data_IF_099989629130
#
_entry.id   IF_099989629130
#
_cell.length_a   1.000
_cell.length_b   1.000
_cell.length_c   1.000
_cell.angle_alpha   90.00
_cell.angle_beta   90.00
_cell.angle_gamma   90.00
#
_symmetry.space_group_name_H-M   'P 1'
#
loop_
_entity.id
_entity.type
_entity.pdbx_description
1 polymer ?
#
# COMPACT_ATOMS: atom_id res chain seq x y z
N UNK A 1 -15.60 -28.02 -0.49
CA UNK A 1 -14.06 -27.17 -0.13
C UNK A 1 -14.02 -27.37 1.43
N UNK A 2 -14.98 -27.43 2.49
CA UNK A 2 -14.49 -27.66 3.69
C UNK A 2 -14.83 -28.90 4.43
N UNK A 3 -15.35 -29.75 3.78
CA UNK A 3 -14.96 -31.49 4.31
C UNK A 3 -13.63 -32.36 4.01
N UNK A 4 -12.87 -31.31 3.57
CA UNK A 4 -11.74 -32.11 3.41
C UNK A 4 -10.34 -32.10 4.26
N UNK A 5 -10.83 -31.22 5.21
CA UNK A 5 -10.02 -30.75 6.68
C UNK A 5 -10.96 -31.04 8.08
N UNK A 6 -9.57 -31.91 8.54
CA UNK A 6 -9.73 -32.47 10.10
C UNK A 6 -9.12 -31.32 10.88
N UNK A 7 -8.81 -30.15 10.59
CA UNK A 7 -8.84 -29.21 12.05
C UNK A 7 -8.53 -27.79 10.95
N UNK A 8 -9.40 -26.84 11.12
CA UNK A 8 -9.01 -25.43 11.17
C UNK A 8 -9.05 -24.76 11.94
N UNK A 9 -7.93 -23.82 12.43
CA UNK A 9 -7.81 -22.88 13.47
C UNK A 9 -7.04 -21.43 12.56
N UNK A 10 -7.73 -20.76 13.08
CA UNK A 10 -7.27 -19.32 12.51
C UNK A 10 -7.36 -18.16 13.57
N UNK A 11 -6.49 -17.70 14.37
CA UNK A 11 -5.96 -16.89 15.44
C UNK A 11 -4.94 -15.86 15.02
N UNK A 12 -5.93 -14.89 15.86
CA UNK A 12 -4.72 -13.70 15.52
C UNK A 12 -3.87 -13.06 16.59
N UNK A 13 -2.82 -13.12 16.52
CA UNK A 13 -2.37 -12.32 18.05
C UNK A 13 -1.85 -11.17 17.76
N UNK A 14 -1.97 -10.30 18.59
CA UNK A 14 -1.81 -8.84 19.08
C UNK A 14 -2.84 -8.25 18.66
N UNK A 15 -2.44 -7.16 19.15
CA UNK A 15 -3.54 -5.64 19.22
C UNK A 15 -2.81 -4.18 18.34
N UNK A 16 -3.57 -3.66 17.94
CA UNK A 16 -2.98 -2.20 17.12
C UNK A 16 -3.57 -1.16 18.17
N UNK A 17 -2.41 -0.41 18.55
CA UNK A 17 -3.20 0.54 19.44
C UNK A 17 -3.77 1.88 18.70
N UNK A 18 -4.61 2.74 19.87
CA UNK A 18 -5.50 3.20 18.98
C UNK A 18 -4.98 4.36 18.20
N UNK A 19 -3.55 5.06 18.56
CA UNK A 19 -3.00 5.70 17.14
C UNK A 19 -1.38 4.89 17.33
N UNK A 20 -1.19 3.64 16.26
CA UNK A 20 0.04 3.45 16.34
C UNK A 20 0.93 4.34 15.44
N UNK A 21 2.26 4.09 16.07
CA UNK A 21 3.41 5.24 15.90
C UNK A 21 4.05 4.70 14.26
N UNK A 22 4.04 3.29 14.65
CA UNK A 22 4.91 2.97 13.33
C UNK A 22 3.98 1.67 12.69
N UNK A 23 4.78 1.11 11.18
CA UNK A 23 4.32 0.15 10.86
C UNK A 23 3.53 -1.53 11.27
N UNK A 24 5.34 -1.66 12.37
CA UNK A 24 5.22 -2.92 13.52
C UNK A 24 3.70 -2.31 14.29
N UNK A 25 3.56 -1.34 14.99
CA UNK A 25 2.02 -1.19 16.07
C UNK A 25 1.47 -1.46 15.64
N UNK A 26 0.83 -1.03 13.77
CA UNK A 26 -0.51 -1.60 13.32
C UNK A 26 -0.71 -2.78 12.60
N UNK A 27 0.59 -3.59 12.89
CA UNK A 27 0.32 -4.51 12.42
C UNK A 27 -0.22 -5.52 13.66
N UNK A 28 -0.81 -7.02 13.01
CA UNK A 28 -0.87 -7.91 14.12
C UNK A 28 -0.62 -9.21 12.96
N UNK A 29 -0.59 -10.99 13.82
CA UNK A 29 0.33 -11.34 12.85
C UNK A 29 -1.21 -12.37 12.54
N UNK A 30 -1.79 -12.94 11.95
CA UNK A 30 -2.90 -14.13 11.49
C UNK A 30 -1.93 -15.59 11.37
N UNK A 31 -2.35 -16.44 12.48
CA UNK A 31 -1.31 -18.28 11.98
C UNK A 31 -2.91 -18.80 11.55
N UNK A 32 -2.55 -19.12 10.61
CA UNK A 32 -3.42 -20.46 10.01
C UNK A 32 -3.13 -21.65 10.39
N UNK A 33 -3.65 -22.46 11.16
CA UNK A 33 -3.61 -23.84 11.10
C UNK A 33 -4.44 -24.75 10.47
N UNK A 34 -3.86 -25.73 9.77
CA UNK A 34 -4.88 -26.40 9.04
C UNK A 34 -3.93 -28.06 8.87
N UNK A 35 -4.97 -29.10 9.21
CA UNK A 35 -4.86 -30.78 9.47
C UNK A 35 -5.97 -31.05 8.60
N UNK A 36 -5.30 -31.47 7.52
CA UNK A 36 -6.11 -32.83 6.55
C UNK A 36 -5.53 -34.39 6.51
N UNK A 37 -6.06 -35.25 5.94
CA UNK A 37 -5.90 -36.72 6.22
C UNK A 37 -4.99 -36.84 4.91
N UNK A 38 -4.50 -35.78 4.20
CA UNK A 38 -4.15 -35.44 2.54
C UNK A 38 -3.42 -35.00 2.09
N UNK A 39 -2.33 -34.90 1.33
CA UNK A 39 -1.25 -33.48 1.18
C UNK A 39 -2.01 -32.45 0.12
N UNK A 40 -3.14 -32.64 -0.89
CA UNK A 40 -3.66 -32.33 -1.73
C UNK A 40 -4.89 -31.72 -1.15
N UNK A 41 -5.53 -31.47 -0.23
CA UNK A 41 -6.57 -30.89 0.42
C UNK A 41 -5.62 -29.69 1.23
N UNK A 42 -4.02 -29.90 1.86
CA UNK A 42 -3.47 -28.64 2.30
C UNK A 42 -3.15 -27.88 0.89
N UNK A 43 -2.57 -28.52 0.06
CA UNK A 43 -2.43 -27.56 -1.47
C UNK A 43 -3.36 -26.95 -1.91
N UNK A 44 -4.93 -27.29 -2.10
CA UNK A 44 -5.99 -26.64 -2.18
C UNK A 44 -6.14 -25.62 -1.37
N UNK A 45 -5.78 -25.67 0.22
CA UNK A 45 -5.95 -24.48 1.36
C UNK A 45 -4.76 -23.50 0.73
N UNK A 46 -3.63 -23.43 0.49
CA UNK A 46 -2.80 -22.84 0.28
C UNK A 46 -3.26 -22.05 -1.42
N UNK A 47 -3.57 -22.63 -2.37
CA UNK A 47 -4.07 -22.32 -3.42
C UNK A 47 -5.21 -21.17 -3.18
N UNK A 48 -6.51 -21.22 -2.39
CA UNK A 48 -7.37 -20.62 -1.97
C UNK A 48 -6.72 -19.41 -1.33
N UNK A 49 -5.93 -19.56 -0.34
CA UNK A 49 -5.65 -18.58 0.54
C UNK A 49 -4.60 -17.87 -0.18
N UNK A 50 -4.04 -18.14 -1.02
CA UNK A 50 -2.86 -17.27 -1.98
C UNK A 50 -3.81 -16.75 -2.76
N UNK A 51 -4.92 -17.38 -3.45
CA UNK A 51 -5.59 -16.59 -4.44
C UNK A 51 -6.11 -15.15 -4.10
N UNK A 52 -7.11 -15.31 -2.44
CA UNK A 52 -7.87 -14.62 -1.77
C UNK A 52 -6.66 -13.56 -1.03
N UNK A 53 -5.39 -13.99 -0.40
CA UNK A 53 -4.63 -13.32 0.35
C UNK A 53 -4.63 -11.89 0.08
N UNK A 54 -4.47 -11.73 -1.03
CA UNK A 54 -4.35 -9.85 -1.91
C UNK A 54 -5.81 -9.05 -1.77
N UNK A 55 -6.83 -9.96 -2.04
CA UNK A 55 -8.24 -9.28 -1.68
C UNK A 55 -8.83 -9.35 -0.08
N UNK A 56 -8.41 -10.36 0.65
CA UNK A 56 -9.08 -10.43 1.67
C UNK A 56 -8.39 -9.80 3.20
N UNK A 57 -7.15 -9.13 3.52
CA UNK A 57 -6.69 -8.82 4.70
C UNK A 57 -5.97 -7.37 4.01
N UNK A 58 -6.20 -6.33 4.84
CA UNK A 58 -5.59 -5.00 4.12
C UNK A 58 -4.30 -4.90 4.94
N UNK A 59 -3.15 -4.67 3.78
CA UNK A 59 -2.08 -4.49 3.98
C UNK A 59 -1.25 -6.16 3.91
N UNK A 60 -2.18 -6.91 3.93
CA UNK A 60 -1.36 -8.45 4.01
C UNK A 60 0.06 -8.51 3.38
N UNK A 61 0.96 -8.78 4.14
CA UNK A 61 2.12 -9.50 3.87
C UNK A 61 2.26 -10.77 4.48
N UNK A 62 3.88 -11.32 4.22
CA UNK A 62 3.85 -12.43 4.45
C UNK A 62 5.19 -11.97 5.33
N UNK A 63 6.25 -12.51 6.72
CA UNK A 63 7.03 -12.87 7.04
C UNK A 63 8.02 -13.62 6.15
N UNK A 64 8.97 -12.89 5.36
CA UNK A 64 9.79 -14.12 4.76
C UNK A 64 10.95 -13.80 5.05
N UNK A 65 11.14 -13.77 6.93
CA UNK A 65 12.53 -13.73 7.44
C UNK A 65 12.20 -15.16 7.57
N UNK A 66 12.56 -16.06 7.31
CA UNK A 66 13.63 -17.77 7.85
C UNK A 66 14.95 -17.88 7.89
N UNK A 67 16.00 -16.41 7.59
CA UNK A 67 17.04 -16.15 7.73
C UNK A 67 17.46 -16.08 9.26
N UNK A 68 16.33 -16.12 10.32
CA UNK A 68 16.96 -16.23 11.39
C UNK A 68 17.04 -17.59 11.54
N UNK A 69 17.12 -18.71 10.80
CA UNK A 69 17.86 -20.12 11.10
C UNK A 69 19.00 -20.49 10.40
N UNK A 70 18.92 -20.23 8.98
CA UNK A 70 20.03 -19.72 7.94
C UNK A 70 20.84 -19.36 7.28
N UNK A 71 21.44 -18.57 6.85
CA UNK A 71 22.22 -17.30 6.37
C UNK A 71 21.65 -17.16 4.25
N UNK A 72 21.29 -16.57 3.71
CA UNK A 72 20.81 -16.57 3.07
C UNK A 72 21.30 -15.27 1.84
N UNK A 73 21.30 -15.36 0.19
CA UNK A 73 21.75 -14.26 -0.28
C UNK A 73 20.99 -12.97 -0.20
N UNK A 74 20.83 -12.42 -0.39
CA UNK A 74 19.82 -11.13 -0.72
C UNK A 74 20.16 -10.53 -2.13
N UNK A 75 19.51 -9.83 -2.86
CA UNK A 75 19.31 -9.13 -4.26
C UNK A 75 18.76 -7.48 -3.59
N UNK A 76 19.84 -6.95 -3.76
CA UNK A 76 19.82 -5.03 -4.37
C UNK A 76 18.82 -5.15 -5.66
N UNK A 77 18.45 -4.21 -5.90
CA UNK A 77 17.26 -3.71 -7.03
C UNK A 77 18.39 -2.12 -7.65
N UNK A 78 19.04 -2.60 -8.74
CA UNK A 78 19.35 -1.10 -9.21
C UNK A 78 18.61 -0.47 -10.52
N UNK A 79 17.33 -0.02 -10.71
CA UNK A 79 17.14 0.35 -12.25
C UNK A 79 18.83 0.93 -13.04
N UNK A 80 18.71 0.31 -13.97
CA UNK A 80 19.40 0.89 -14.95
C UNK A 80 18.52 1.13 -16.13
N UNK A 81 19.13 2.50 -17.44
CA UNK A 81 18.38 2.96 -18.31
C UNK A 81 19.11 1.85 -19.41
N UNK A 82 18.54 1.25 -20.09
CA UNK A 82 18.59 0.45 -21.61
C UNK A 82 18.38 1.54 -22.60
N UNK A 83 18.58 1.59 -23.98
CA UNK A 83 18.42 2.08 -24.96
C UNK A 83 16.98 1.30 -25.31
N UNK A 84 15.82 1.74 -25.40
CA UNK A 84 14.92 1.46 -26.63
C UNK A 84 14.96 0.43 -27.68
N UNK A 85 15.77 1.17 -28.24
CA UNK A 85 16.28 0.83 -29.74
C UNK A 85 17.34 -0.55 -29.97
N UNK A 86 17.73 -1.06 -29.00
CA UNK A 86 18.48 -2.54 -28.50
C UNK A 86 17.50 -3.45 -27.73
N UNK A 87 16.33 -2.79 -27.84
CA UNK A 87 15.39 -4.58 -27.43
C UNK A 87 14.38 -3.86 -28.60
N UNK A 88 14.07 -5.79 -29.05
CA UNK A 88 12.87 -5.93 -29.63
C UNK A 88 11.55 -5.92 -29.08
N UNK A 89 10.84 -4.91 -28.86
CA UNK A 89 9.56 -5.05 -27.93
C UNK A 89 8.65 -5.19 -28.57
N UNK A 90 7.60 -6.15 -27.88
CA UNK A 90 6.83 -6.93 -28.64
C UNK A 90 5.42 -6.70 -27.55
N UNK A 91 4.33 -6.83 -28.03
CA UNK A 91 3.00 -7.08 -27.84
C UNK A 91 2.29 -8.36 -27.91
N UNK A 92 2.19 -9.47 -26.95
CA UNK A 92 1.51 -10.45 -27.18
C UNK A 92 -0.34 -10.33 -26.56
N UNK A 93 -1.18 -10.71 -27.53
CA UNK A 93 -2.60 -10.91 -26.98
C UNK A 93 -2.71 -12.25 -27.11
N UNK A 94 -2.93 -12.05 -25.61
CA UNK A 94 -3.54 -13.66 -25.44
C UNK A 94 -4.58 -14.66 -25.54
N UNK A 95 -5.91 -13.67 -26.48
CA UNK A 95 -6.54 -14.02 -26.64
C UNK A 95 -6.65 -14.69 -28.37
N UNK A 96 -5.73 -14.18 -28.80
CA UNK A 96 -5.92 -14.73 -30.35
C UNK A 96 -4.17 -15.15 -31.42
N UNK A 97 -3.14 -14.80 -30.21
CA UNK A 97 -2.03 -15.68 -30.38
C UNK A 97 -1.19 -14.12 -30.76
N UNK A 98 -2.51 -13.48 -31.37
CA UNK A 98 -1.28 -11.86 -32.39
C UNK A 98 -0.04 -11.12 -31.22
N UNK A 99 1.05 -11.30 -32.43
CA UNK A 99 1.97 -10.18 -31.94
C UNK A 99 1.84 -8.72 -32.33
N UNK A 100 2.19 -7.86 -31.80
CA UNK A 100 1.70 -6.66 -32.13
C UNK A 100 3.44 -5.66 -32.05
N UNK A 101 4.31 -5.38 -32.77
CA UNK A 101 5.68 -4.86 -33.21
C UNK A 101 5.30 -3.66 -32.13
N UNK A 102 6.09 -3.55 -31.47
CA UNK A 102 6.43 -2.15 -30.48
C UNK A 102 7.48 -1.25 -30.96
N UNK A 103 7.76 -0.51 -32.07
CA UNK A 103 9.06 0.20 -32.20
C UNK A 103 9.79 1.17 -31.36
N UNK A 104 10.75 1.28 -31.78
CA UNK A 104 11.50 2.91 -30.81
C UNK A 104 10.36 4.18 -31.37
N UNK A 105 10.41 4.87 -30.29
CA UNK A 105 9.40 6.40 -30.95
C UNK A 105 10.42 6.70 -31.57
N UNK A 106 10.30 7.87 -32.60
CA UNK A 106 11.07 8.37 -33.28
C UNK A 106 11.21 10.04 -32.28
N UNK A 107 10.05 10.20 -31.72
CA UNK A 107 9.93 11.99 -30.72
C UNK A 107 10.14 11.39 -29.67
N UNK A 108 10.75 11.34 -29.14
CA UNK A 108 11.21 11.28 -27.18
C UNK A 108 11.40 12.91 -26.43
N UNK A 109 11.16 13.16 -25.36
CA UNK A 109 11.44 13.88 -24.47
C UNK A 109 12.13 13.46 -23.25
N UNK A 110 13.32 14.17 -22.23
CA UNK A 110 13.63 13.51 -21.38
C UNK A 110 12.39 14.10 -20.36
N UNK A 111 12.42 12.99 -19.33
CA UNK A 111 11.33 13.22 -18.41
C UNK A 111 12.33 13.59 -17.00
N UNK A 112 11.85 14.68 -16.62
CA UNK A 112 12.42 15.91 -15.63
C UNK A 112 12.24 15.67 -14.37
N UNK A 113 11.22 14.23 -14.13
CA UNK A 113 10.66 13.58 -12.73
C UNK A 113 9.13 13.91 -12.68
N UNK A 114 8.76 13.38 -11.54
CA UNK A 114 6.83 13.92 -11.26
C UNK A 114 7.22 14.85 -10.53
N UNK A 115 6.24 16.17 -10.41
CA UNK A 115 5.93 17.24 -10.12
C UNK A 115 5.71 16.88 -9.04
N UNK A 116 6.21 17.20 -7.79
CA UNK A 116 5.66 16.96 -6.20
C UNK A 116 5.23 18.78 -5.81
N UNK A 117 4.09 18.79 -5.09
CA UNK A 117 3.38 19.80 -4.51
C UNK A 117 2.63 19.61 -3.84
N UNK A 118 2.27 20.46 -2.77
CA UNK A 118 0.75 20.46 -1.87
C UNK A 118 0.20 21.34 -2.84
N UNK A 119 -1.15 20.91 -2.40
CA UNK A 119 -2.84 21.50 -2.80
C UNK A 119 -2.31 22.94 -3.19
N UNK A 120 -2.97 22.93 -4.74
CA UNK A 120 -2.37 24.32 -5.89
C UNK A 120 -3.64 25.06 -4.73
N UNK A 121 -4.75 24.50 -4.56
CA UNK A 121 -5.72 25.12 -4.09
C UNK A 121 -6.52 24.79 -2.33
N UNK A 122 -5.76 24.77 -1.68
CA UNK A 122 -6.17 24.64 -0.53
C UNK A 122 -6.90 25.10 0.28
N UNK A 123 -8.13 24.38 0.72
CA UNK A 123 -9.26 24.88 1.56
C UNK A 123 -8.72 24.72 3.16
N UNK A 124 -9.37 25.98 3.78
CA UNK A 124 -9.34 25.95 5.19
C UNK A 124 -9.92 24.58 6.20
N UNK A 125 -9.03 23.54 6.84
CA UNK A 125 -10.07 22.55 7.24
C UNK A 125 -10.84 23.32 8.24
N UNK A 126 -11.02 24.43 8.76
CA UNK A 126 -12.02 24.64 9.76
C UNK A 126 -13.40 25.00 8.92
N UNK A 127 -13.46 25.13 7.41
CA UNK A 127 -14.59 25.06 6.57
C UNK A 127 -15.37 23.78 6.53
N UNK A 128 -14.49 22.99 7.11
CA UNK A 128 -15.19 21.17 7.17
C UNK A 128 -16.81 21.08 8.35
N UNK A 129 -16.25 22.42 9.34
CA UNK A 129 -17.29 22.31 10.74
C UNK A 129 -16.77 21.29 11.97
N UNK A 130 -17.13 21.10 12.64
CA UNK A 130 -16.86 20.46 14.24
C UNK A 130 -16.17 18.97 13.50
N UNK A 131 -15.38 18.57 14.31
CA UNK A 131 -13.72 17.68 14.21
C UNK A 131 -14.33 16.29 15.18
N UNK A 132 -13.40 15.74 15.22
CA UNK A 132 -13.72 14.40 16.32
C UNK A 132 -11.93 13.30 15.66
N UNK A 133 -11.39 13.07 16.76
CA UNK A 133 -10.44 12.62 16.78
C UNK A 133 -10.54 11.18 16.42
N UNK A 134 -10.25 10.93 15.03
CA UNK A 134 -10.57 9.33 14.62
C UNK A 134 -9.77 8.66 13.62
N UNK A 135 -9.31 7.48 13.52
CA UNK A 135 -8.33 6.70 12.21
C UNK A 135 -9.09 7.66 11.04
N UNK A 136 -7.87 8.00 9.83
CA UNK A 136 -8.25 8.28 8.82
C UNK A 136 -8.87 7.86 8.13
N UNK A 137 -8.51 6.15 8.53
CA UNK A 137 -9.40 5.23 7.40
C UNK A 137 -10.75 4.78 7.36
N UNK A 138 -11.88 5.70 8.66
CA UNK A 138 -12.84 5.68 8.32
C UNK A 138 -13.18 6.65 7.12
N UNK A 139 -12.91 7.80 7.12
CA UNK A 139 -13.56 8.10 5.93
C UNK A 139 -12.26 7.62 4.52
N UNK A 140 -11.21 7.83 4.42
CA UNK A 140 -10.15 7.83 3.54
C UNK A 140 -9.76 6.15 3.42
N UNK A 141 -9.61 5.92 2.03
CA UNK A 141 -9.25 4.51 1.50
C UNK A 141 -7.81 4.80 1.09
N UNK A 142 -6.91 3.15 1.04
CA UNK A 142 -5.69 3.43 0.76
C UNK A 142 -5.26 2.25 0.02
N UNK A 143 -4.16 2.32 -0.96
CA UNK A 143 -3.37 1.38 -1.51
C UNK A 143 -2.07 1.34 -1.71
N UNK A 144 -1.72 0.70 -1.31
CA UNK A 144 0.28 0.93 -1.15
C UNK A 144 1.32 -0.16 -1.77
N UNK A 145 2.41 0.03 -1.96
CA UNK A 145 3.26 -1.32 -2.55
C UNK A 145 4.69 -0.56 -3.24
N UNK A 146 5.73 -1.41 -3.48
CA UNK A 146 6.89 -1.06 -3.44
C UNK A 146 7.34 -0.48 -4.66
N UNK A 147 8.12 0.19 -5.01
CA UNK A 147 9.05 0.07 -6.29
C UNK A 147 10.70 0.35 -6.22
N UNK A 148 11.08 -0.75 -5.48
CA UNK A 148 12.76 -1.21 -5.32
C UNK A 148 12.53 -0.69 -3.75
N UNK A 149 13.52 0.46 -3.38
CA UNK A 149 13.35 0.81 -1.96
C UNK A 149 12.70 1.70 -1.37
N UNK A 150 11.28 1.78 -2.40
CA UNK A 150 10.59 3.24 -1.96
C UNK A 150 9.11 2.39 -1.95
N UNK A 151 8.21 3.38 -1.26
CA UNK A 151 7.23 3.20 -0.91
C UNK A 151 6.23 4.06 -1.97
N UNK A 152 5.21 3.17 -2.77
CA UNK A 152 3.86 4.30 -3.33
C UNK A 152 2.32 4.06 -2.66
N UNK A 153 1.86 5.01 -2.76
CA UNK A 153 0.95 5.18 -1.38
C UNK A 153 0.12 6.04 -2.07
N UNK A 154 -1.20 5.35 -2.60
CA UNK A 154 -2.29 6.06 -2.99
C UNK A 154 -3.36 5.99 -2.31
N UNK A 155 -3.81 7.21 -1.74
CA UNK A 155 -5.20 7.60 -0.81
C UNK A 155 -6.59 8.54 -1.42
N UNK A 156 -7.35 7.92 -1.18
CA UNK A 156 -8.50 8.46 -1.64
C UNK A 156 -9.78 8.75 -1.21
N UNK A 157 -11.08 9.01 -1.67
CA UNK A 157 -11.86 9.40 -0.96
C UNK A 157 -13.14 9.19 -1.96
N UNK A 158 -14.57 8.49 -1.05
CA UNK A 158 -15.43 7.86 -2.38
C UNK A 158 -16.23 9.47 -2.82
N UNK A 159 -16.96 10.43 -1.81
CA UNK A 159 -17.32 11.81 -2.41
C UNK A 159 -16.48 12.62 -2.53
N UNK A 160 -17.54 13.37 -3.83
CA UNK A 160 -16.73 14.77 -4.31
C UNK A 160 -16.79 15.71 -3.19
N UNK A 161 -17.37 15.64 -2.21
CA UNK A 161 -17.43 16.74 -0.85
C UNK A 161 -16.56 16.27 0.19
N UNK A 162 -15.97 15.52 -0.01
CA UNK A 162 -14.63 15.23 0.90
C UNK A 162 -13.43 15.22 0.61
N UNK A 163 -13.37 15.81 -0.61
CA UNK A 163 -12.44 15.64 -1.70
C UNK A 163 -11.03 16.90 -1.64
N UNK A 164 -11.63 18.32 -1.45
CA UNK A 164 -11.33 19.31 -0.99
C UNK A 164 -10.91 19.04 0.28
N UNK A 165 -11.15 18.69 1.32
CA UNK A 165 -10.52 17.96 2.41
C UNK A 165 -9.44 16.88 2.53
N UNK A 166 -9.53 15.93 2.17
CA UNK A 166 -8.09 14.74 1.80
C UNK A 166 -7.53 15.91 1.32
N UNK A 167 -7.44 16.75 0.02
CA UNK A 167 -6.01 17.43 -0.37
C UNK A 167 -5.62 18.29 0.57
N UNK A 168 -6.30 19.27 0.87
CA UNK A 168 -5.81 20.08 2.28
C UNK A 168 -5.20 19.25 3.27
N UNK A 169 -5.94 18.55 3.90
CA UNK A 169 -5.28 17.77 4.80
C UNK A 169 -3.93 16.87 5.10
N UNK A 170 -4.59 16.33 3.30
CA UNK A 170 -2.92 15.56 2.92
C UNK A 170 -1.35 15.86 2.37
N UNK A 171 -1.26 16.81 3.41
CA UNK A 171 0.45 17.66 2.98
C UNK A 171 1.62 16.47 3.19
N UNK A 172 2.74 16.86 2.04
CA UNK A 172 3.79 16.40 2.11
C UNK A 172 4.06 16.76 3.49
N UNK A 173 4.11 17.11 4.43
CA UNK A 173 4.33 17.31 5.93
C UNK A 173 3.58 16.85 6.72
N UNK A 174 2.51 16.55 6.14
CA UNK A 174 1.06 15.78 7.05
C UNK A 174 1.65 14.21 6.75
N UNK A 175 2.41 13.88 5.45
CA UNK A 175 2.10 12.28 5.76
C UNK A 175 3.12 12.16 6.44
N UNK A 176 4.79 12.65 5.97
CA UNK A 176 5.73 12.85 7.02
C UNK A 176 5.11 12.56 8.84
N UNK A 177 4.92 13.38 9.12
CA UNK A 177 3.73 13.17 10.45
C UNK A 177 3.25 12.29 10.59
N UNK A 178 2.47 11.31 9.96
CA UNK A 178 1.59 10.17 9.61
C UNK A 178 2.64 9.08 9.83
N UNK A 179 3.81 9.11 9.05
CA UNK A 179 4.41 8.10 9.01
C UNK A 179 5.30 7.89 10.77
N UNK A 180 5.10 8.69 11.34
CA UNK A 180 5.52 8.24 12.77
C UNK A 180 6.63 8.07 13.23
N UNK A 181 7.37 6.92 13.66
CA UNK A 181 8.65 6.19 14.12
C UNK A 181 9.37 6.27 12.98
N UNK A 182 8.28 5.50 11.37
CA UNK A 182 9.24 4.94 10.91
C UNK A 182 9.30 5.78 9.35
N UNK A 183 9.38 7.65 9.90
CA UNK A 183 9.52 8.77 9.10
C UNK A 183 11.57 8.63 9.42
N UNK A 184 12.19 9.47 8.74
CA UNK A 184 13.41 9.11 8.88
C UNK A 184 13.99 11.23 8.11
N UNK A 185 14.27 11.72 8.80
CA UNK A 185 14.54 13.05 8.08
C UNK A 185 15.00 13.60 6.69
N UNK A 186 15.61 12.13 6.33
CA UNK A 186 16.47 12.05 5.23
C UNK A 186 15.64 11.19 3.78
N UNK A 187 14.50 10.51 4.27
CA UNK A 187 13.48 10.41 3.07
C UNK A 187 12.96 11.52 2.85
N UNK A 188 12.95 11.64 1.26
CA UNK A 188 12.53 12.53 0.36
C UNK A 188 11.20 12.24 0.06
N UNK A 189 10.23 12.84 0.10
CA UNK A 189 8.23 12.32 0.05
C UNK A 189 8.16 13.62 -1.28
N UNK A 190 7.77 12.70 -2.45
CA UNK A 190 6.76 13.40 -3.40
C UNK A 190 5.36 13.07 -3.38
N UNK A 191 5.00 14.15 -3.54
CA UNK A 191 3.17 14.31 -3.69
C UNK A 191 2.52 14.81 -4.72
N UNK A 192 1.68 14.30 -5.55
CA UNK A 192 0.67 14.88 -6.25
C UNK A 192 -1.03 14.28 -6.12
N UNK A 193 -1.57 15.01 -7.01
CA UNK A 193 -2.65 14.89 -6.98
C UNK A 193 -3.66 14.24 -8.08
N UNK A 194 -4.61 13.36 -8.15
CA UNK A 194 -5.41 12.84 -9.10
C UNK A 194 -6.91 13.40 -8.89
N UNK A 195 -7.17 14.24 -9.77
CA UNK A 195 -8.84 14.63 -9.26
C UNK A 195 -9.72 13.79 -9.42
N UNK A 196 -9.76 13.06 -10.91
CA UNK A 196 -10.77 12.15 -11.32
C UNK A 196 -10.73 11.01 -10.35
N UNK A 197 -9.79 10.73 -9.59
CA UNK A 197 -9.96 9.71 -8.86
C UNK A 197 -10.34 9.81 -7.07
N UNK A 198 -10.56 11.19 -7.00
CA UNK A 198 -10.00 11.82 -5.68
C UNK A 198 -9.19 11.49 -4.95
N UNK A 199 -7.61 11.41 -5.19
CA UNK A 199 -7.14 10.62 -4.96
C UNK A 199 -5.46 11.77 -4.67
N UNK A 200 -5.19 11.42 -3.24
CA UNK A 200 -3.54 12.08 -3.25
C UNK A 200 -2.41 11.00 -3.45
N UNK A 201 -1.43 10.82 -4.04
CA UNK A 201 -0.34 10.03 -3.61
C UNK A 201 0.84 10.38 -3.11
N UNK A 202 1.56 9.75 -2.76
CA UNK A 202 2.76 9.93 -2.55
C UNK A 202 3.82 8.44 -2.61
N UNK A 203 5.03 9.22 -3.05
CA UNK A 203 6.01 8.68 -3.29
C UNK A 203 7.19 8.71 -2.38
N UNK A 204 7.53 7.47 -1.36
CA UNK A 204 8.17 7.79 -0.03
C UNK A 204 9.57 7.27 -0.09
N UNK A 205 10.73 7.81 -0.35
CA UNK A 205 11.98 7.22 -1.27
C UNK A 205 12.53 6.78 0.20
N UNK A 206 13.13 5.90 -0.20
CA UNK A 206 13.76 5.19 1.13
C UNK A 206 13.90 4.12 2.14
N UNK A 207 12.20 4.54 1.79
CA UNK A 207 11.61 3.58 3.56
C UNK A 207 11.76 2.15 3.63
N UNK A 208 11.82 1.15 2.42
CA UNK A 208 11.98 -0.23 2.40
C UNK A 208 13.79 -0.29 1.62
N UNK A 209 14.63 0.75 2.25
CA UNK A 209 15.98 0.34 2.41
C UNK A 209 16.43 -0.17 1.13
N UNK A 210 16.82 -0.94 0.70
CA UNK A 210 17.36 -1.38 -0.70
C UNK A 210 16.33 -2.17 -1.60
N UNK A 211 15.06 -2.70 -0.84
CA UNK A 211 13.98 -3.09 -1.73
C UNK A 211 13.83 -4.12 -0.97
N UNK A 212 12.85 -4.67 -1.13
CA UNK A 212 12.02 -6.36 -0.67
C UNK A 212 13.68 -7.23 0.70
N UNK A 213 13.73 -7.75 -0.04
CA UNK A 213 15.22 -8.82 -0.11
C UNK A 213 15.91 -8.29 1.01
N UNK A 214 16.07 -7.12 0.60
CA UNK A 214 17.31 -6.52 1.57
C UNK A 214 17.15 -5.13 2.88
N UNK A 215 15.83 -5.50 2.80
CA UNK A 215 14.51 -4.21 3.93
C UNK A 215 14.57 -5.15 5.41
N UNK A 216 14.94 -4.13 6.05
CA UNK A 216 14.56 -4.78 7.78
C UNK A 216 13.41 -4.64 8.20
N UNK A 217 12.32 -4.41 7.43
CA UNK A 217 11.15 -3.59 7.81
C UNK A 217 10.53 -5.42 7.85
N UNK A 218 9.40 -5.17 8.63
CA UNK A 218 8.32 -6.25 8.69
C UNK A 218 7.44 -6.77 7.34
N UNK A 219 7.25 -4.99 6.53
CA UNK A 219 6.89 -5.10 5.62
C UNK A 219 7.64 -4.57 4.17
N UNK A 220 8.24 -5.58 3.62
CA UNK A 220 9.70 -5.43 2.65
C UNK A 220 8.97 -4.82 1.34
N UNK A 221 7.50 -5.10 1.45
CA UNK A 221 6.11 -4.57 -0.41
C UNK A 221 5.87 -3.71 0.03
N UNK A 222 6.02 -3.02 1.40
CA UNK A 222 4.54 -1.72 1.72
C UNK A 222 3.54 -1.66 1.25
N UNK A 223 2.88 -3.01 1.55
CA UNK A 223 1.36 -3.27 1.46
C UNK A 223 0.55 -2.69 2.32
N UNK A 224 0.98 -2.66 3.62
CA UNK A 224 0.77 -2.21 5.21
C UNK A 224 0.80 -0.87 5.27
N UNK A 225 1.67 -0.03 4.37
CA UNK A 225 2.11 1.34 5.00
C UNK A 225 0.30 2.10 4.65
N UNK A 226 -0.17 2.06 3.69
CA UNK A 226 -1.32 2.48 3.43
C UNK A 226 -2.50 2.65 4.69
N UNK A 227 -2.34 0.99 5.03
CA UNK A 227 -3.41 0.91 6.49
C UNK A 227 -3.06 1.22 7.83
N UNK A 228 -1.43 1.37 7.88
CA UNK A 228 -0.85 2.01 9.04
C UNK A 228 -1.20 3.45 8.95
N UNK A 229 -0.94 4.46 8.23
CA UNK A 229 -1.52 5.73 7.43
C UNK A 229 -2.93 5.68 8.05
N UNK A 230 -3.67 5.01 7.29
CA UNK A 230 -5.30 5.11 7.69
C UNK A 230 -5.33 4.44 9.29
N UNK A 231 -4.76 4.13 10.25
CA UNK A 231 -4.95 3.80 11.42
C UNK A 231 -4.66 4.58 12.33
N UNK A 232 -3.93 5.86 11.29
CA UNK A 232 -3.05 7.20 12.75
C UNK A 232 -4.22 7.67 12.86
N UNK A 233 -4.57 8.60 13.92
CA UNK A 233 -6.04 9.16 14.39
C UNK A 233 -5.43 10.57 13.84
N UNK A 234 -6.12 11.38 12.74
CA UNK A 234 -6.59 12.49 12.35
C UNK A 234 -8.13 13.08 12.78
N UNK A 235 -7.98 14.86 13.19
CA UNK A 235 -9.16 15.24 13.09
C UNK A 235 -9.87 15.17 11.86
N UNK A 236 -11.42 14.45 12.10
CA UNK A 236 -12.18 14.35 10.98
C UNK A 236 -13.18 15.37 10.98
N UNK A 237 -13.95 15.87 10.55
CA UNK A 237 -15.03 16.41 10.33
C UNK A 237 -16.37 15.57 10.65
N UNK A 238 -16.96 15.35 11.50
CA UNK A 238 -17.80 14.88 12.15
C UNK A 238 -19.37 14.85 11.06
N UNK A 239 -19.03 15.35 10.56
CA UNK A 239 -19.92 14.99 9.25
C UNK A 239 -19.66 14.05 8.37
N UNK A 240 -18.36 13.59 8.37
CA UNK A 240 -18.44 12.47 7.32
C UNK A 240 -17.70 11.39 7.84
N UNK A 241 -17.72 10.98 9.30
CA UNK A 241 -17.95 10.43 10.50
C UNK A 241 -19.67 10.01 10.86
N UNK A 242 -20.37 10.84 9.85
CA UNK A 242 -22.06 10.14 10.53
C UNK A 242 -22.58 9.48 9.05
N UNK A 243 -21.40 9.12 8.46
CA UNK A 243 -22.07 8.18 6.78
C UNK A 243 -21.63 6.66 7.45
N UNK A 244 -22.08 6.09 6.21
CA UNK A 244 -20.96 4.57 6.86
C UNK A 244 -19.69 4.70 6.36
N UNK A 245 -18.72 4.15 7.30
CA UNK A 245 -17.54 4.15 7.12
C UNK A 245 -16.62 3.18 5.94
N UNK A 246 -16.03 3.38 6.20
CA UNK A 246 -14.81 2.47 4.79
C UNK A 246 -15.01 1.38 5.56
N UNK A 247 -15.50 -0.32 4.84
CA UNK A 247 -15.76 -1.00 5.21
C UNK A 247 -17.01 -1.62 6.10
N UNK A 248 -17.80 -0.82 6.29
CA UNK A 248 -19.38 -1.28 6.53
C UNK A 248 -20.10 -1.39 5.84
N UNK A 249 -21.30 -2.45 5.87
CA UNK A 249 -21.84 -2.65 5.41
C UNK A 249 -22.98 -2.09 4.04
N UNK A 250 -22.92 -2.13 3.40
CA UNK A 250 -24.46 -0.73 2.81
C UNK A 250 -25.71 -1.36 3.06
#
# INVERSE_FOLDING_TARGET
>A
MLNHFSKIAIDTYGSVPEDPLSQKDASVQIRHFIQAPTKDAISEFKEAFLFCAMQGYGGYHLNMDLRTLTPKPFVTYFPGKIEQSRVNVQVHLGWDDSVIPAPPLDESRAFTGQLSYDSTDPVDLAEFGDTKGAPLGKVVLARSGDKGGNANVGLWVRRDDEWPWLRSLLTIDKIKHLLGNDYKPEFRVERFELPKLRAVHFVIYGLLEDGVSSSSLIDGFAKSVGEFIRARQVDVPTKFLSRPHVGGSL
#
